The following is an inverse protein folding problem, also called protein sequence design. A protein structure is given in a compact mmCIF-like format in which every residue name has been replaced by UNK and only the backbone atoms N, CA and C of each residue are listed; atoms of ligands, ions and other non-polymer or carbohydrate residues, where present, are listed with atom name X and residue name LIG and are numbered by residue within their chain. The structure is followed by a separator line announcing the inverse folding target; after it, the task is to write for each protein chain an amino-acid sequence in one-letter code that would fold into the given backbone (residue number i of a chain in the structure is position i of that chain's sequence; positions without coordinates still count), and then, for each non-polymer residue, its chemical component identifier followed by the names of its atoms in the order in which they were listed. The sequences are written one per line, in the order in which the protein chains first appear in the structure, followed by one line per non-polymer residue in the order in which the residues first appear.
data_IF_033659355608
#
_entry.id   IF_033659355608
#
_cell.length_a   1.000
_cell.length_b   1.000
_cell.length_c   1.000
_cell.angle_alpha   90.00
_cell.angle_beta   90.00
_cell.angle_gamma   90.00
#
_symmetry.space_group_name_H-M   'P 1'
#
loop_
_entity.id
_entity.type
_entity.pdbx_description
1 polymer ?
#
# COMPACT_ATOMS: atom_id res chain seq x y z
N UNK A 1 -6.09 -15.45 1.76
CA UNK A 1 -5.22 -14.50 1.55
C UNK A 1 -4.58 -15.03 3.80
N UNK A 2 -3.38 -15.33 3.24
CA UNK A 2 -2.22 -14.91 4.14
C UNK A 2 -1.26 -13.89 4.00
N UNK A 3 -1.55 -13.04 4.98
CA UNK A 3 -0.54 -11.92 5.07
C UNK A 3 0.72 -12.19 5.37
N UNK A 4 2.07 -11.50 4.63
CA UNK A 4 3.36 -12.72 5.16
C UNK A 4 3.06 -12.31 6.47
N UNK A 5 4.40 -13.78 7.01
CA UNK A 5 4.29 -13.41 8.19
C UNK A 5 5.33 -12.83 9.06
N UNK A 6 5.42 -12.21 10.16
CA UNK A 6 6.07 -11.45 10.60
C UNK A 6 5.54 -9.76 10.18
N UNK A 7 4.55 -9.72 9.21
CA UNK A 7 4.08 -8.65 9.06
C UNK A 7 3.07 -8.35 9.91
N UNK A 8 2.85 -7.06 10.65
CA UNK A 8 1.89 -6.16 11.17
C UNK A 8 1.60 -4.63 10.96
N UNK A 9 0.08 -4.21 10.88
CA UNK A 9 -0.22 -3.45 10.84
C UNK A 9 -0.05 -2.39 12.05
N UNK A 10 0.52 -0.95 11.83
CA UNK A 10 1.32 0.00 12.51
C UNK A 10 -0.37 1.02 12.81
N UNK A 11 -0.47 1.63 11.35
CA UNK A 11 -0.78 2.67 11.49
C UNK A 11 -2.05 2.27 10.04
N UNK A 12 -3.04 3.16 9.74
CA UNK A 12 -3.96 3.35 8.85
C UNK A 12 -4.31 4.69 8.71
N UNK A 13 -4.06 5.27 7.69
CA UNK A 13 -4.82 6.96 7.55
C UNK A 13 -4.96 7.02 6.05
N UNK A 14 -6.26 7.92 6.31
CA UNK A 14 -6.96 8.04 5.20
C UNK A 14 -6.74 9.91 5.53
N UNK A 15 -6.64 10.33 4.01
CA UNK A 15 -6.49 11.82 3.68
C UNK A 15 -7.36 12.42 2.38
N UNK A 16 -7.95 13.17 2.41
CA UNK A 16 -8.75 13.90 1.54
C UNK A 16 -7.60 14.34 0.30
N UNK A 17 -8.12 13.94 -0.67
CA UNK A 17 -7.21 14.64 -1.75
C UNK A 17 -7.45 16.11 -2.41
N UNK A 18 -6.97 17.09 -2.09
CA UNK A 18 -7.40 18.68 -2.41
C UNK A 18 -7.58 18.95 -3.86
N UNK A 19 -6.89 18.08 -4.61
CA UNK A 19 -6.44 17.74 -6.07
C UNK A 19 -7.89 17.14 -6.91
N UNK A 20 -8.44 16.31 -6.12
CA UNK A 20 -9.15 15.58 -6.59
C UNK A 20 -10.88 15.15 -5.82
N UNK A 21 -11.41 16.14 -5.53
CA UNK A 21 -12.66 16.55 -4.67
C UNK A 21 -13.36 15.20 -4.44
N UNK A 22 -13.43 14.47 -3.41
CA UNK A 22 -14.39 13.38 -2.57
C UNK A 22 -13.50 12.15 -2.84
N UNK A 23 -12.35 12.17 -3.31
CA UNK A 23 -11.18 10.94 -3.08
C UNK A 23 -10.76 11.31 -2.22
N UNK A 24 -10.04 9.98 -1.51
CA UNK A 24 -9.05 9.88 -0.59
C UNK A 24 -7.47 9.47 -1.19
N UNK A 25 -6.36 9.47 -0.45
CA UNK A 25 -5.46 9.06 -0.65
C UNK A 25 -5.42 7.78 1.23
N UNK A 26 -5.12 6.71 0.85
CA UNK A 26 -4.85 5.56 2.23
C UNK A 26 -3.45 5.29 2.58
N UNK A 27 -2.68 5.76 3.45
CA UNK A 27 -1.24 5.08 3.75
C UNK A 27 -1.14 4.32 5.04
N UNK A 28 -1.15 3.10 4.64
CA UNK A 28 -0.58 2.06 5.78
C UNK A 28 0.56 2.03 6.20
N UNK A 29 1.33 2.38 7.13
CA UNK A 29 2.24 2.00 8.30
C UNK A 29 2.50 0.79 8.69
N UNK A 30 3.06 -0.11 8.01
CA UNK A 30 3.78 -1.76 8.64
C UNK A 30 4.70 -1.54 9.68
N UNK A 31 4.73 -2.90 10.47
CA UNK A 31 5.85 -2.65 10.81
C UNK A 31 6.56 -4.43 10.36
N UNK A 32 7.52 -4.12 9.91
CA UNK A 32 8.43 -5.45 9.18
C UNK A 32 9.33 -5.32 9.46
N UNK A 33 10.00 -5.86 11.10
CA UNK A 33 11.44 -5.98 11.46
C UNK A 33 12.39 -6.12 10.46
N UNK A 34 11.85 -7.41 9.37
CA UNK A 34 13.31 -8.16 8.31
C UNK A 34 13.02 -7.33 7.62
N UNK A 35 12.22 -6.31 6.77
CA UNK A 35 12.32 -5.63 5.76
C UNK A 35 13.47 -4.88 5.45
N UNK A 36 13.94 -4.69 4.70
CA UNK A 36 15.44 -3.97 4.27
C UNK A 36 15.20 -2.82 2.99
N UNK A 37 14.29 -3.28 1.92
CA UNK A 37 13.68 -2.31 1.37
C UNK A 37 12.72 -2.22 1.13
N UNK A 38 12.33 -1.15 0.53
CA UNK A 38 10.55 -0.82 -0.06
C UNK A 38 9.61 -2.28 -0.32
N UNK A 39 10.73 -2.58 -1.51
CA UNK A 39 10.27 -4.07 -2.44
C UNK A 39 10.11 -5.29 -1.78
N UNK A 40 10.74 -5.28 -0.46
CA UNK A 40 10.24 -6.48 0.36
C UNK A 40 8.32 -6.28 1.03
N UNK A 41 8.36 -5.00 0.74
CA UNK A 41 6.77 -4.66 1.30
C UNK A 41 5.78 -5.19 0.09
N UNK A 42 5.79 -5.43 -1.32
CA UNK A 42 5.49 -5.47 -1.78
C UNK A 42 4.24 -6.99 -1.85
N UNK A 43 4.63 -8.07 -1.40
CA UNK A 43 3.47 -8.79 -0.98
C UNK A 43 2.75 -8.54 -0.22
N UNK A 44 3.17 -7.56 1.05
CA UNK A 44 1.75 -7.01 2.27
C UNK A 44 0.98 -6.30 1.23
N UNK A 45 1.86 -5.22 0.63
CA UNK A 45 0.88 -4.10 -0.02
C UNK A 45 -0.19 -4.98 -1.38
N UNK A 46 0.80 -5.65 -1.79
CA UNK A 46 -0.55 -6.29 -2.86
C UNK A 46 -1.57 -6.98 -2.34
N UNK A 47 -1.57 -7.49 -0.73
CA UNK A 47 -2.16 -8.44 -0.16
C UNK A 47 -3.59 -6.88 0.78
N UNK A 48 -3.07 -6.30 0.79
CA UNK A 48 -3.60 -4.88 1.42
C UNK A 48 -4.70 -4.36 0.42
N UNK A 49 -4.01 -3.93 -0.55
CA UNK A 49 -5.11 -3.70 -2.13
C UNK A 49 -5.49 -4.33 -2.33
N UNK A 50 -5.55 -5.26 -2.73
CA UNK A 50 -7.15 -6.75 -2.93
C UNK A 50 -7.66 -6.63 -1.19
N UNK A 51 -7.50 -6.31 -0.67
CA UNK A 51 -8.47 -6.37 0.62
C UNK A 51 -9.13 -4.89 0.51
N UNK A 52 -8.63 -3.88 0.39
CA UNK A 52 -8.75 -2.63 0.20
C UNK A 52 -10.09 -2.22 -1.09
N UNK A 53 -10.06 -3.14 -2.01
CA UNK A 53 -10.56 -2.89 -3.23
C UNK A 53 -11.97 -3.42 -2.74
N UNK A 54 -11.67 -4.50 -2.43
CA UNK A 54 -13.53 -5.28 -1.71
C UNK A 54 -13.70 -4.47 -0.21
N UNK A 55 -13.85 -3.32 -0.16
CA UNK A 55 -14.15 -2.34 0.83
C UNK A 55 -14.79 -1.35 0.48
N UNK A 56 -16.09 -0.96 0.90
CA UNK A 56 -16.77 0.90 0.64
C UNK A 56 -15.99 1.50 0.12
N UNK A 57 -14.48 1.69 0.88
CA UNK A 57 -13.87 2.97 0.56
C UNK A 57 -13.27 2.44 -0.32
N UNK A 58 -13.12 1.71 -0.82
CA UNK A 58 -12.28 2.04 -2.52
C UNK A 58 -13.10 2.59 -3.52
N UNK A 59 -13.78 2.95 -3.44
CA UNK A 59 -14.87 3.79 -4.33
C UNK A 59 -14.18 4.91 -4.14
N UNK A 60 -13.67 5.78 -2.77
CA UNK A 60 -13.37 6.96 -3.08
C UNK A 60 -11.56 6.82 -2.76
N UNK A 61 -11.45 5.67 -2.33
CA UNK A 61 -9.63 5.93 -2.08
C UNK A 61 -9.08 5.96 -4.17
N UNK A 62 -8.40 6.51 -4.18
CA UNK A 62 -7.52 7.07 -5.42
C UNK A 62 -5.85 6.70 -5.16
N UNK A 63 -5.12 7.19 -4.44
CA UNK A 63 -3.80 6.69 -4.11
C UNK A 63 -4.02 5.46 -2.72
N UNK A 64 -2.99 4.86 -2.94
CA UNK A 64 -2.64 3.70 -1.81
C UNK A 64 -1.13 4.26 -1.39
N UNK A 65 -0.54 4.16 -0.39
CA UNK A 65 0.90 4.26 0.14
C UNK A 65 1.21 3.05 0.99
N UNK A 66 1.91 2.33 1.17
CA UNK A 66 2.28 1.32 1.83
C UNK A 66 4.32 1.70 2.43
N UNK A 67 3.88 1.72 3.53
CA UNK A 67 5.21 1.92 4.14
C UNK A 67 5.53 1.23 5.34
N UNK A 68 7.06 1.36 5.97
CA UNK A 68 7.71 0.33 7.12
C UNK A 68 7.45 1.79 8.32
N UNK A 69 6.83 2.60 8.13
CA UNK A 69 7.13 3.30 9.37
C UNK A 69 6.60 2.94 11.00
N UNK A 70 5.93 1.85 10.95
CA UNK A 70 5.91 1.24 12.61
C UNK A 70 7.09 0.30 12.86
N UNK A 71 7.86 -0.02 12.00
CA UNK A 71 9.29 -0.61 12.53
C UNK A 71 10.14 0.15 13.57
N UNK A 72 10.53 -0.17 14.26
CA UNK A 72 10.94 0.98 15.75
C UNK A 72 12.38 1.75 14.86
N UNK A 73 13.04 0.63 13.87
CA UNK A 73 14.27 1.42 13.37
C UNK A 73 14.13 1.42 12.08
N UNK A 74 13.48 2.34 10.66
CA UNK A 74 13.10 1.22 9.83
C UNK A 74 14.48 1.60 8.54
N UNK A 75 14.90 0.75 7.91
CA UNK A 75 16.35 1.21 6.83
C UNK A 75 16.23 1.77 6.35
N UNK A 76 15.02 2.20 5.54
CA UNK A 76 14.53 3.18 4.44
C UNK A 76 13.28 3.94 4.85
N UNK A 77 12.79 5.32 4.55
CA UNK A 77 11.60 6.07 4.38
C UNK A 77 10.74 5.79 3.23
N UNK A 78 11.28 4.90 2.11
CA UNK A 78 10.39 5.16 0.94
C UNK A 78 9.33 4.29 1.50
N UNK A 79 8.10 4.74 0.28
CA UNK A 79 6.96 3.87 0.32
C UNK A 79 6.80 3.58 -0.97
N UNK A 80 5.92 2.28 -0.96
CA UNK A 80 5.10 1.71 -2.30
C UNK A 80 4.03 2.46 -2.31
N UNK A 81 3.91 3.11 -3.38
CA UNK A 81 2.73 4.00 -4.06
C UNK A 81 2.07 3.22 -5.03
N UNK A 82 0.71 3.28 -5.16
CA UNK A 82 -0.36 3.06 -6.28
C UNK A 82 -1.09 4.36 -6.54
N UNK A 83 -0.60 5.40 -7.33
CA UNK A 83 -1.09 6.68 -7.23
C UNK A 83 -2.46 6.50 -8.22
N UNK A 84 -2.85 4.84 -8.63
CA UNK A 84 -3.92 5.15 -9.72
C UNK A 84 -4.91 3.75 -9.10
N UNK A 85 -4.74 3.39 -7.88
CA UNK A 85 -5.37 2.67 -7.18
C UNK A 85 -6.88 2.20 -7.97
N UNK A 86 -7.42 3.26 -8.32
CA UNK A 86 -8.91 2.86 -8.98
C UNK A 86 -8.55 2.28 -10.51
N UNK A 87 -7.39 2.24 -11.10
CA UNK A 87 -7.37 1.76 -12.46
C UNK A 87 -7.24 0.92 -12.35
N UNK A 88 -6.19 0.07 -11.51
CA UNK A 88 -6.00 -1.22 -11.16
C UNK A 88 -6.79 -2.13 -10.07
N UNK A 89 -6.73 -3.46 -10.57
CA UNK A 89 -7.97 -4.44 -10.26
C UNK A 89 -8.22 -4.63 -9.37
N UNK A 90 -7.02 -4.98 -8.79
CA UNK A 90 -6.12 -5.74 -7.51
C UNK A 90 -7.45 -7.09 -7.29
N UNK A 91 -7.36 -8.13 -7.78
CA UNK A 91 -8.13 -9.22 -7.58
C UNK A 91 -7.55 -10.33 -8.24
N UNK A 92 -6.23 -10.30 -8.98
CA UNK A 92 -5.14 -11.75 -9.47
C UNK A 92 -5.62 -11.75 -10.49
N UNK A 93 -6.12 -10.39 -10.96
CA UNK A 93 -5.92 -10.38 -12.15
C UNK A 93 -5.00 -9.19 -12.92
N UNK A 94 -4.22 -9.09 -13.73
CA UNK A 94 -3.86 -9.99 -15.15
C UNK A 94 -2.85 -11.45 -14.44
N UNK A 95 -1.89 -10.97 -13.70
CA UNK A 95 -1.04 -12.45 -12.93
C UNK A 95 -0.60 -11.29 -11.65
N UNK A 96 -0.38 -11.97 -10.48
CA UNK A 96 0.74 -11.98 -9.08
C UNK A 96 1.77 -11.07 -9.45
N UNK A 97 2.89 -11.58 -10.50
CA UNK A 97 3.29 -10.71 -10.58
C UNK A 97 3.53 -9.62 -11.28
N UNK A 98 2.23 -9.62 -12.25
CA UNK A 98 1.95 -7.89 -12.29
C UNK A 98 1.75 -7.16 -11.15
N UNK A 99 0.95 -7.56 -10.90
CA UNK A 99 -0.04 -6.87 -9.51
C UNK A 99 1.32 -6.43 -8.81
N UNK A 100 2.46 -6.88 -8.37
CA UNK A 100 3.19 -7.33 -8.06
C UNK A 100 4.34 -5.70 -8.11
N UNK A 101 4.28 -5.92 -9.95
CA UNK A 101 5.12 -5.04 -10.72
C UNK A 101 4.21 -3.04 -10.46
N UNK A 102 3.13 -2.92 -10.09
CA UNK A 102 2.04 -1.83 -10.06
C UNK A 102 2.78 -0.77 -9.22
N UNK A 103 3.06 -1.42 -8.17
CA UNK A 103 3.90 -0.55 -6.76
C UNK A 103 4.83 0.50 -7.45
N UNK A 104 4.97 1.77 -7.24
CA UNK A 104 6.08 2.19 -7.52
C UNK A 104 7.16 2.73 -6.03
N UNK A 105 8.47 2.81 -6.46
CA UNK A 105 8.78 3.55 -5.09
C UNK A 105 9.22 4.89 -5.06
N UNK A 106 8.66 5.61 -3.82
CA UNK A 106 8.79 7.05 -4.38
C UNK A 106 9.67 7.39 -2.32
N UNK A 107 9.70 8.65 -2.76
CA UNK A 107 10.24 9.34 -1.68
C UNK A 107 8.82 9.89 -0.69
N UNK A 108 8.90 10.16 0.88
CA UNK A 108 8.13 10.78 1.11
C UNK A 108 8.00 12.24 0.98
N UNK A 109 6.74 12.95 0.72
CA UNK A 109 6.86 14.24 0.65
C UNK A 109 7.12 15.01 2.06
#
# INVERSE_FOLDING_TARGET
MSFPAGTCFFMVDTVDRSDEPGKIAVTVDLNVAASTSPDDLRPAATEIAHLLKKSAVATRTSVVDVTNAGAAKPTYRTLLTDENFQGHPWNGTPSREAELAIWRIVNPG
#
